data_IF_287515481346
#
_entry.id   IF_287515481346
#
_cell.length_a   1.000
_cell.length_b   1.000
_cell.length_c   1.000
_cell.angle_alpha   90.00
_cell.angle_beta   90.00
_cell.angle_gamma   90.00
#
_symmetry.space_group_name_H-M   'P 1'
#
loop_
_entity.id
_entity.type
_entity.pdbx_description
1 polymer ?
#
# COMPACT_ATOMS: atom_id res chain seq x y z
N UNK A 1 -66.72 1.47 76.70
CA UNK A 1 -66.00 1.70 77.81
C UNK A 1 -64.90 0.86 78.18
N UNK A 2 -63.92 2.44 79.18
CA UNK A 2 -62.80 2.21 79.49
C UNK A 2 -61.45 2.01 78.22
N UNK A 3 -61.33 3.69 78.14
CA UNK A 3 -59.94 3.59 78.07
C UNK A 3 -58.63 3.37 78.19
N UNK A 4 -57.22 3.88 78.41
CA UNK A 4 -56.23 3.38 77.41
C UNK A 4 -54.90 3.26 78.68
N UNK A 5 -53.89 2.34 78.43
CA UNK A 5 -53.14 2.49 79.44
C UNK A 5 -51.52 3.40 78.65
N UNK A 6 -51.19 4.73 78.91
CA UNK A 6 -49.94 5.09 79.84
C UNK A 6 -49.09 5.01 79.25
N UNK A 7 -47.86 6.08 78.75
CA UNK A 7 -46.92 6.52 78.18
C UNK A 7 -45.70 6.80 79.79
N UNK A 8 -44.80 5.74 79.82
CA UNK A 8 -43.19 6.40 80.37
C UNK A 8 -42.48 6.10 79.81
N UNK A 9 -40.72 6.53 80.02
CA UNK A 9 -40.54 7.59 79.05
C UNK A 9 -38.85 7.65 78.41
N UNK A 10 -38.31 7.94 77.14
CA UNK A 10 -37.64 8.47 76.49
C UNK A 10 -36.22 7.64 77.40
N UNK A 11 -35.25 7.35 76.88
CA UNK A 11 -33.76 7.35 77.52
C UNK A 11 -32.92 7.37 76.00
N UNK A 12 -32.14 8.74 76.24
CA UNK A 12 -31.45 8.48 74.65
C UNK A 12 -30.51 7.43 74.45
N UNK A 13 -30.63 7.08 72.98
CA UNK A 13 -29.53 6.00 72.23
C UNK A 13 -29.09 6.84 71.79
N UNK A 14 -27.55 6.50 72.13
CA UNK A 14 -26.10 7.89 71.53
C UNK A 14 -26.50 7.41 70.64
N UNK A 15 -25.65 8.57 69.44
CA UNK A 15 -25.10 7.98 67.94
C UNK A 15 -24.88 7.05 67.61
N UNK A 16 -24.71 6.04 67.18
CA UNK A 16 -24.02 5.24 66.50
C UNK A 16 -22.92 5.26 65.78
N UNK A 17 -21.38 5.94 66.19
CA UNK A 17 -20.59 5.89 64.97
C UNK A 17 -20.49 5.22 63.93
N UNK A 18 -20.99 5.84 62.65
CA UNK A 18 -21.31 5.14 61.70
C UNK A 18 -19.72 4.24 61.00
N UNK A 19 -19.73 2.88 60.68
CA UNK A 19 -18.57 2.29 60.21
C UNK A 19 -17.77 3.02 59.78
N UNK A 20 -16.04 2.61 59.98
CA UNK A 20 -16.04 3.61 59.56
C UNK A 20 -15.06 2.67 57.82
N UNK A 21 -14.81 3.68 56.67
CA UNK A 21 -14.39 3.03 55.29
C UNK A 21 -13.45 2.20 55.52
N UNK A 22 -13.74 1.01 54.92
CA UNK A 22 -12.85 -0.02 54.66
C UNK A 22 -11.31 0.72 54.13
N UNK A 23 -10.05 0.26 54.57
CA UNK A 23 -8.75 0.51 53.88
C UNK A 23 -8.92 0.63 52.09
N UNK A 24 -8.86 1.69 51.66
CA UNK A 24 -9.23 1.09 50.15
C UNK A 24 -7.94 -0.12 49.58
N UNK A 25 -7.64 -1.11 48.96
CA UNK A 25 -6.48 -1.27 48.84
C UNK A 25 -5.43 -1.21 47.78
N UNK A 26 -4.49 -0.81 48.60
CA UNK A 26 -3.72 -0.06 48.32
C UNK A 26 -3.13 -1.06 46.66
N UNK A 27 -3.45 -0.26 45.36
CA UNK A 27 -3.31 -0.29 44.50
C UNK A 27 -1.67 -0.43 44.30
N UNK A 28 -1.04 -1.60 43.74
CA UNK A 28 0.30 -1.49 43.44
C UNK A 28 0.55 -1.52 41.73
N UNK A 29 1.74 -0.39 41.29
CA UNK A 29 1.63 -0.25 40.16
C UNK A 29 2.84 -1.37 39.66
N UNK A 30 2.69 -2.74 38.77
CA UNK A 30 3.52 -3.60 38.28
C UNK A 30 3.98 -3.02 36.83
N UNK A 31 5.17 -2.85 37.38
CA UNK A 31 5.56 -2.44 36.13
C UNK A 31 5.81 -3.68 34.41
N UNK A 32 5.80 -3.58 33.46
CA UNK A 32 5.84 -4.22 32.30
C UNK A 32 7.15 -5.61 32.39
N UNK A 33 7.76 -4.86 32.69
CA UNK A 33 8.95 -6.24 33.24
C UNK A 33 9.04 -7.13 34.43
N UNK A 34 8.59 -7.13 35.32
CA UNK A 34 7.78 -7.89 36.61
C UNK A 34 6.93 -8.65 35.77
N UNK A 35 5.74 -8.05 35.30
CA UNK A 35 4.60 -8.56 34.26
C UNK A 35 4.77 -9.61 33.57
N UNK A 36 5.82 -9.68 32.37
CA UNK A 36 6.47 -10.15 31.58
C UNK A 36 7.51 -11.44 32.42
N UNK A 37 8.30 -11.18 33.39
CA UNK A 37 8.76 -12.07 33.95
C UNK A 37 7.72 -13.09 34.37
N UNK A 38 6.88 -13.06 35.38
CA UNK A 38 5.46 -13.45 35.69
C UNK A 38 4.69 -14.46 34.29
N UNK A 39 4.84 -14.10 33.27
CA UNK A 39 4.10 -14.55 32.30
C UNK A 39 5.41 -15.95 32.16
N UNK A 40 6.17 -15.71 32.05
CA UNK A 40 7.75 -16.36 31.75
C UNK A 40 7.52 -17.64 32.66
N UNK A 41 7.09 -17.00 33.99
CA UNK A 41 7.40 -18.02 34.92
C UNK A 41 5.81 -19.45 34.58
N UNK A 42 5.20 -18.44 34.20
CA UNK A 42 3.71 -19.46 33.65
C UNK A 42 3.88 -19.89 32.72
N UNK A 43 3.98 -19.53 31.58
CA UNK A 43 4.68 -20.65 30.27
C UNK A 43 5.72 -22.03 30.57
N UNK A 44 6.45 -21.34 31.61
CA UNK A 44 7.57 -22.85 31.90
C UNK A 44 6.91 -23.51 32.84
N UNK A 45 6.07 -23.19 33.56
CA UNK A 45 4.81 -24.15 34.91
C UNK A 45 4.01 -24.84 33.67
N UNK A 46 2.99 -23.89 32.83
CA UNK A 46 2.02 -24.68 32.04
C UNK A 46 1.55 -24.65 30.87
N UNK A 47 3.05 -25.38 29.81
CA UNK A 47 3.24 -24.79 28.67
C UNK A 47 2.20 -25.47 28.16
N UNK A 48 2.07 -27.16 28.05
CA UNK A 48 0.74 -27.54 27.67
C UNK A 48 -0.34 -26.81 27.67
N UNK A 49 -1.08 -26.26 28.65
CA UNK A 49 -2.46 -25.85 28.61
C UNK A 49 -2.12 -24.90 27.91
N UNK A 50 -1.54 -23.58 28.18
CA UNK A 50 -1.59 -22.04 27.21
C UNK A 50 -1.10 -22.35 25.83
N UNK A 51 -0.32 -23.76 25.67
CA UNK A 51 0.13 -24.07 24.23
C UNK A 51 -1.44 -23.94 23.25
N UNK A 52 -2.80 -25.08 24.10
CA UNK A 52 -3.38 -25.26 23.22
C UNK A 52 -4.71 -23.87 23.34
N UNK A 53 -4.14 -22.80 24.24
CA UNK A 53 -5.15 -22.03 24.36
C UNK A 53 -5.09 -21.27 22.77
N UNK A 54 -3.61 -20.92 22.16
CA UNK A 54 -3.10 -20.06 21.13
C UNK A 54 -3.14 -20.31 19.97
N UNK A 55 -3.56 -21.80 19.58
CA UNK A 55 -3.12 -22.79 18.49
C UNK A 55 -4.63 -23.26 18.12
N UNK A 56 -5.01 -22.72 16.69
CA UNK A 56 -5.96 -23.13 16.34
C UNK A 56 -6.68 -25.13 15.69
N UNK A 57 -5.03 -25.24 15.39
CA UNK A 57 -4.60 -26.49 15.28
C UNK A 57 -3.39 -27.31 15.76
N UNK A 58 -4.02 -28.35 16.43
CA UNK A 58 -3.12 -29.13 17.46
C UNK A 58 -2.00 -29.14 16.93
N UNK A 59 -0.47 -28.61 18.01
CA UNK A 59 0.26 -28.84 18.03
C UNK A 59 1.12 -30.03 17.12
N UNK A 60 1.62 -29.85 16.24
CA UNK A 60 1.98 -31.40 15.64
C UNK A 60 3.22 -32.10 16.85
N UNK A 61 2.26 -32.96 17.73
CA UNK A 61 3.07 -33.43 18.30
C UNK A 61 4.35 -34.90 17.93
N UNK A 62 5.17 -34.75 17.54
CA UNK A 62 5.75 -35.65 17.10
C UNK A 62 6.09 -37.22 18.22
N UNK A 63 5.16 -37.82 18.11
CA UNK A 63 4.82 -39.16 19.56
C UNK A 63 5.79 -39.86 19.47
N UNK A 64 7.07 -39.70 20.06
CA UNK A 64 8.48 -39.85 20.45
C UNK A 64 8.86 -39.74 21.55
N UNK A 65 8.54 -38.21 21.76
CA UNK A 65 9.60 -37.67 22.77
C UNK A 65 8.55 -36.82 23.55
N UNK A 66 8.36 -36.99 24.92
CA UNK A 66 7.66 -36.58 26.08
C UNK A 66 9.10 -35.40 26.78
N UNK A 67 9.89 -34.73 25.77
CA UNK A 67 10.96 -34.22 26.54
C UNK A 67 11.15 -32.71 25.43
N UNK A 68 11.29 -31.55 25.46
CA UNK A 68 11.76 -30.96 24.37
C UNK A 68 13.04 -31.35 23.44
N UNK A 69 12.97 -31.52 21.93
CA UNK A 69 14.39 -31.71 21.50
C UNK A 69 14.73 -30.88 21.17
N UNK A 70 16.06 -30.16 21.67
CA UNK A 70 16.96 -29.56 21.67
C UNK A 70 18.34 -30.68 20.72
N UNK A 71 18.90 -30.46 19.66
CA UNK A 71 19.90 -31.33 19.26
C UNK A 71 19.80 -32.68 18.90
N UNK A 72 19.55 -32.85 17.54
CA UNK A 72 20.76 -34.29 16.99
C UNK A 72 20.25 -34.40 15.52
N UNK A 73 21.16 -33.74 15.07
CA UNK A 73 21.48 -33.85 13.82
C UNK A 73 21.30 -35.22 13.12
N UNK A 74 20.26 -36.14 12.33
CA UNK A 74 20.83 -37.19 11.86
C UNK A 74 20.82 -36.90 10.24
N UNK A 75 22.19 -37.57 9.60
CA UNK A 75 22.02 -37.02 8.12
C UNK A 75 21.67 -38.00 7.09
N UNK A 76 20.38 -38.34 7.14
CA UNK A 76 19.36 -38.64 6.22
C UNK A 76 17.82 -38.11 5.57
N UNK A 77 17.85 -36.95 6.40
CA UNK A 77 16.91 -36.04 6.44
C UNK A 77 16.66 -34.92 5.58
N UNK A 78 17.97 -34.57 4.71
CA UNK A 78 18.08 -33.24 3.98
C UNK A 78 17.42 -32.57 3.07
N UNK A 79 16.55 -33.47 2.39
CA UNK A 79 15.30 -33.81 1.28
C UNK A 79 13.53 -33.37 2.17
N UNK A 80 13.43 -33.51 3.34
CA UNK A 80 12.21 -33.04 3.91
C UNK A 80 12.53 -31.61 4.82
N UNK A 81 13.91 -31.06 4.90
CA UNK A 81 13.85 -30.05 5.71
C UNK A 81 14.07 -28.68 5.47
N UNK A 82 13.41 -28.81 3.85
CA UNK A 82 12.81 -27.57 3.28
C UNK A 82 11.55 -26.96 3.51
N UNK A 83 10.69 -28.21 4.12
CA UNK A 83 8.86 -27.84 4.62
C UNK A 83 8.86 -28.14 5.87
N UNK A 84 9.83 -28.30 6.46
CA UNK A 84 9.35 -28.31 8.40
C UNK A 84 9.26 -27.09 8.52
N UNK A 85 8.35 -25.94 8.59
CA UNK A 85 8.16 -25.16 9.30
C UNK A 85 8.98 -24.84 10.44
N UNK A 86 9.59 -24.14 11.23
CA UNK A 86 10.52 -24.19 12.49
C UNK A 86 9.17 -24.26 13.66
N UNK A 87 9.02 -25.07 14.87
CA UNK A 87 8.38 -25.56 15.37
C UNK A 87 7.58 -24.36 16.34
N UNK A 88 6.31 -23.75 15.83
CA UNK A 88 5.73 -22.69 16.53
C UNK A 88 5.68 -22.55 17.76
N UNK A 89 6.72 -22.91 18.71
CA UNK A 89 6.88 -22.59 20.29
C UNK A 89 5.90 -21.93 20.50
N UNK A 90 5.40 -21.41 21.54
CA UNK A 90 4.36 -20.48 22.46
C UNK A 90 4.85 -19.37 23.00
N UNK A 91 4.98 -18.57 22.72
CA UNK A 91 6.35 -17.65 23.84
C UNK A 91 5.54 -16.20 24.23
N UNK A 92 5.25 -15.99 25.70
CA UNK A 92 4.80 -14.93 26.59
C UNK A 92 5.65 -13.73 25.98
N UNK A 93 6.84 -13.53 25.16
CA UNK A 93 7.68 -11.93 24.43
C UNK A 93 6.65 -11.67 23.64
N UNK A 94 5.57 -12.64 22.87
CA UNK A 94 4.50 -12.06 21.79
C UNK A 94 3.85 -10.66 22.24
N UNK A 95 3.38 -10.82 23.40
CA UNK A 95 2.37 -9.76 24.15
C UNK A 95 3.18 -8.58 24.24
N UNK A 96 4.14 -8.35 24.51
CA UNK A 96 5.09 -7.32 24.56
C UNK A 96 5.92 -7.05 23.45
N UNK A 97 6.01 -5.76 23.42
CA UNK A 97 6.65 -5.08 22.03
C UNK A 97 7.86 -4.36 22.63
N UNK A 98 8.85 -4.70 22.05
CA UNK A 98 10.11 -4.39 22.31
C UNK A 98 10.91 -3.20 21.60
N UNK A 99 10.07 -3.69 19.78
CA UNK A 99 10.83 -2.88 18.54
C UNK A 99 9.30 -2.21 17.94
N UNK A 100 9.56 -0.94 17.69
CA UNK A 100 8.17 -0.90 16.74
C UNK A 100 9.03 -0.68 15.66
N UNK A 101 8.05 -1.44 14.38
CA UNK A 101 8.68 -1.34 13.18
C UNK A 101 8.01 -0.26 12.47
N UNK A 102 9.16 0.68 11.24
CA UNK A 102 8.50 1.82 11.24
C UNK A 102 8.36 1.32 9.58
N UNK A 103 7.03 2.07 9.20
CA UNK A 103 6.86 1.79 7.64
C UNK A 103 7.60 2.79 6.87
N UNK A 104 8.14 2.18 5.89
CA UNK A 104 8.78 2.49 5.04
C UNK A 104 8.81 3.65 4.25
N UNK A 105 9.01 4.92 3.58
CA UNK A 105 9.04 6.53 3.15
C UNK A 105 7.64 6.37 2.31
N UNK A 106 8.03 5.33 1.29
CA UNK A 106 6.91 5.13 0.54
C UNK A 106 5.10 5.26 0.66
N UNK A 107 4.86 4.82 2.08
CA UNK A 107 3.48 4.48 2.77
C UNK A 107 3.28 5.72 3.57
N UNK A 108 4.29 6.82 4.06
CA UNK A 108 3.91 7.55 4.73
C UNK A 108 4.02 8.89 4.07
N UNK A 109 3.16 9.26 2.79
CA UNK A 109 3.56 10.37 1.75
C UNK A 109 3.08 11.65 2.46
N UNK A 110 4.09 12.84 2.46
CA UNK A 110 3.33 14.11 3.19
C UNK A 110 2.10 14.37 2.47
N UNK A 111 1.39 15.19 3.27
CA UNK A 111 -0.03 15.31 2.46
C UNK A 111 0.24 17.07 2.43
N UNK A 112 -0.45 17.35 0.85
CA UNK A 112 -0.42 18.68 0.69
C UNK A 112 -1.62 19.80 0.54
N UNK A 113 -2.24 20.25 1.02
CA UNK A 113 -3.11 20.70 0.86
C UNK A 113 -3.38 22.16 0.80
N UNK A 114 -3.71 22.75 -0.86
CA UNK A 114 -3.15 23.91 -1.17
C UNK A 114 -1.24 24.15 -1.48
N UNK A 115 -0.75 24.85 -1.10
CA UNK A 115 0.69 24.82 -1.06
C UNK A 115 1.48 24.81 -0.20
N UNK A 116 0.40 24.46 1.15
CA UNK A 116 1.24 23.66 2.46
C UNK A 116 1.18 22.77 2.43
N UNK A 117 2.50 22.30 2.75
CA UNK A 117 2.87 20.88 3.20
C UNK A 117 2.83 20.45 4.45
N UNK A 118 2.03 19.45 4.93
CA UNK A 118 2.16 19.19 6.17
C UNK A 118 2.34 17.57 5.95
N UNK A 119 3.28 17.43 7.05
CA UNK A 119 3.47 15.97 7.64
C UNK A 119 2.62 14.86 7.82
N UNK A 120 2.53 13.44 7.63
CA UNK A 120 2.26 12.32 7.54
C UNK A 120 1.72 12.12 9.37
N UNK A 121 0.31 12.00 9.58
CA UNK A 121 -0.09 11.79 11.49
C UNK A 121 1.05 10.60 11.49
N UNK A 122 0.86 9.71 11.21
CA UNK A 122 2.30 8.70 11.78
C UNK A 122 3.32 8.82 12.19
N UNK A 123 3.61 9.76 11.43
CA UNK A 123 5.23 11.03 11.65
C UNK A 123 5.28 11.54 13.09
N UNK A 124 3.91 11.63 13.11
CA UNK A 124 3.78 13.17 14.74
C UNK A 124 3.68 11.78 15.62
N UNK A 125 3.05 10.82 15.34
CA UNK A 125 3.20 9.36 16.70
C UNK A 125 4.63 9.31 16.60
N UNK A 126 5.11 8.85 15.55
CA UNK A 126 6.46 8.37 15.91
C UNK A 126 7.59 9.28 16.65
N UNK A 127 8.08 10.07 16.15
CA UNK A 127 8.71 11.36 16.57
C UNK A 127 7.80 11.74 18.17
N UNK A 128 6.94 11.54 18.87
CA UNK A 128 6.39 11.76 20.45
C UNK A 128 7.37 10.31 20.89
N UNK A 129 7.26 9.21 20.12
CA UNK A 129 7.56 7.89 20.84
C UNK A 129 9.18 8.36 20.43
N UNK A 130 10.04 8.54 19.59
CA UNK A 130 11.15 8.46 19.52
C UNK A 130 11.58 9.54 21.13
N UNK A 131 11.32 11.12 20.87
CA UNK A 131 11.06 11.57 21.94
C UNK A 131 11.17 11.07 23.10
N UNK A 132 9.79 10.22 23.74
CA UNK A 132 9.27 9.83 24.82
C UNK A 132 10.69 8.50 25.19
N UNK A 133 11.23 8.11 24.39
CA UNK A 133 11.95 6.94 24.61
C UNK A 133 13.82 7.47 24.87
N UNK A 134 13.92 8.63 24.11
CA UNK A 134 15.15 9.43 24.39
C UNK A 134 15.24 9.76 25.84
N UNK A 135 13.86 10.57 26.59
CA UNK A 135 13.52 11.08 27.72
C UNK A 135 14.12 10.12 28.47
N UNK A 136 13.59 8.67 28.41
CA UNK A 136 13.77 7.07 29.39
C UNK A 136 14.90 7.03 29.43
N UNK A 137 15.70 7.16 28.36
CA UNK A 137 16.94 6.30 27.98
C UNK A 137 18.18 7.24 28.84
N UNK A 138 17.36 9.11 28.76
CA UNK A 138 18.52 10.02 29.61
C UNK A 138 18.26 9.63 31.18
N UNK A 139 17.17 9.42 31.20
CA UNK A 139 17.10 9.01 33.20
C UNK A 139 17.63 7.67 33.78
N UNK A 140 17.82 6.48 32.65
CA UNK A 140 19.03 5.86 33.14
C UNK A 140 20.12 5.97 32.57
N UNK A 141 20.35 6.61 31.75
CA UNK A 141 22.10 7.07 31.31
C UNK A 141 22.56 7.79 31.92
N UNK A 142 21.95 9.25 32.61
CA UNK A 142 22.77 10.48 33.77
C UNK A 142 22.22 10.09 34.30
N UNK A 143 23.27 10.36 35.72
CA UNK A 143 22.90 10.35 37.26
C UNK A 143 22.02 11.67 37.06
N UNK A 144 21.20 12.13 38.24
CA UNK A 144 20.66 13.17 37.99
C UNK A 144 21.70 14.28 38.39
N UNK A 145 21.94 15.65 37.92
CA UNK A 145 23.00 16.65 38.15
C UNK A 145 22.39 16.91 39.77
N UNK A 146 21.05 16.75 39.53
CA UNK A 146 21.25 17.21 41.61
C UNK A 146 20.48 15.63 42.04
N UNK A 147 20.95 15.58 43.35
CA UNK A 147 20.60 14.65 44.21
C UNK A 147 19.66 14.39 44.25
N UNK A 148 18.46 13.62 43.74
CA UNK A 148 17.10 13.97 44.18
C UNK A 148 16.95 12.57 45.02
N UNK A 149 15.85 12.43 45.52
CA UNK A 149 15.15 11.40 47.10
C UNK A 149 14.75 9.92 45.75
N UNK A 150 15.61 8.93 45.40
CA UNK A 150 14.95 7.71 44.93
C UNK A 150 13.61 7.34 44.97
N UNK A 151 12.47 7.65 45.88
CA UNK A 151 11.35 7.69 45.30
C UNK A 151 10.79 8.89 44.48
N UNK A 152 11.39 9.97 44.39
CA UNK A 152 11.18 11.17 43.19
C UNK A 152 11.06 10.33 41.95
N UNK A 153 12.37 9.79 41.69
CA UNK A 153 13.18 9.70 41.03
C UNK A 153 12.67 7.95 40.01
N UNK A 154 12.37 7.10 41.05
CA UNK A 154 11.15 6.09 40.14
C UNK A 154 9.81 6.39 40.05
N UNK A 155 9.37 7.65 40.67
CA UNK A 155 8.06 8.32 40.16
C UNK A 155 8.05 9.02 39.08
N UNK A 156 9.36 9.46 39.06
CA UNK A 156 9.70 10.20 37.54
C UNK A 156 9.76 9.01 36.16
N UNK A 157 10.84 8.01 36.69
CA UNK A 157 10.65 6.48 35.70
C UNK A 157 9.38 6.16 35.54
N UNK A 158 8.42 5.81 36.44
CA UNK A 158 6.68 5.25 36.20
C UNK A 158 6.44 6.21 34.86
N UNK A 159 6.11 7.61 35.14
CA UNK A 159 5.88 8.46 34.42
C UNK A 159 6.21 8.36 33.18
N UNK A 160 7.80 8.69 32.87
CA UNK A 160 8.23 8.36 31.80
C UNK A 160 7.86 7.07 30.69
N UNK A 161 8.00 6.15 31.53
CA UNK A 161 7.27 4.93 30.80
C UNK A 161 5.52 4.56 30.67
N UNK A 162 4.78 5.61 31.43
CA UNK A 162 3.50 6.01 30.79
C UNK A 162 3.43 6.62 29.64
N UNK A 163 4.03 7.71 29.75
CA UNK A 163 4.30 8.29 28.56
C UNK A 163 4.76 8.08 27.34
N UNK A 164 5.91 6.09 27.41
CA UNK A 164 6.00 5.96 26.12
C UNK A 164 4.75 4.75 25.87
N UNK A 165 4.43 4.47 26.69
CA UNK A 165 3.61 3.60 26.99
C UNK A 165 1.66 3.91 25.98
N UNK A 166 1.86 5.40 26.29
CA UNK A 166 0.46 6.20 25.90
C UNK A 166 1.07 6.62 24.23
N UNK A 167 2.05 6.83 23.89
CA UNK A 167 2.89 7.33 22.62
C UNK A 167 2.76 5.86 21.19
N UNK A 168 2.79 4.51 22.17
CA UNK A 168 2.73 3.49 21.49
C UNK A 168 1.47 3.21 21.60
N UNK A 169 0.23 3.27 22.39
CA UNK A 169 -0.97 2.97 21.95
C UNK A 169 -1.54 3.97 21.23
N UNK A 170 -1.32 5.60 20.87
CA UNK A 170 -2.01 6.30 20.25
C UNK A 170 -1.66 5.63 18.55
N UNK A 171 -0.45 5.06 18.43
CA UNK A 171 0.19 5.11 17.03
C UNK A 171 -0.98 3.71 17.05
N UNK A 172 -0.98 2.54 17.59
CA UNK A 172 -1.83 1.42 17.26
C UNK A 172 -3.14 1.77 17.52
N UNK A 173 -4.13 2.85 18.53
CA UNK A 173 -5.51 2.61 18.89
C UNK A 173 -5.62 4.21 19.35
N UNK A 174 -5.72 4.90 18.80
CA UNK A 174 -6.41 6.31 19.43
C UNK A 174 -7.60 6.14 19.95
N UNK A 175 -8.34 5.83 20.49
CA UNK A 175 -9.29 5.37 21.31
C UNK A 175 -8.79 4.99 22.90
N UNK A 176 -7.78 4.07 23.04
CA UNK A 176 -7.04 3.95 24.40
C UNK A 176 -5.83 4.75 24.69
N UNK A 177 -5.88 5.78 24.09
CA UNK A 177 -5.00 6.86 24.96
C UNK A 177 -5.97 7.91 25.68
N UNK A 178 -5.11 7.92 26.73
CA UNK A 178 -5.59 9.07 27.54
C UNK A 178 -5.77 10.48 26.98
N UNK A 179 -6.35 11.42 26.61
CA UNK A 179 -6.24 12.39 26.11
C UNK A 179 -6.79 12.60 24.70
N UNK A 180 -7.99 12.90 24.51
CA UNK A 180 -9.45 12.90 23.25
C UNK A 180 -8.78 13.84 22.06
N UNK A 181 -9.15 13.02 20.93
CA UNK A 181 -9.61 13.32 19.51
C UNK A 181 -8.24 14.38 19.15
N UNK A 182 -7.48 15.10 19.18
CA UNK A 182 -6.75 15.73 18.51
C UNK A 182 -5.15 15.11 18.28
N UNK A 183 -5.25 14.07 18.63
CA UNK A 183 -4.24 12.98 18.39
C UNK A 183 -4.68 12.38 16.62
N UNK A 184 -3.82 12.45 15.78
CA UNK A 184 -3.96 12.05 14.10
C UNK A 184 -4.60 10.00 14.34
N UNK A 185 -4.65 9.84 13.24
CA UNK A 185 -5.76 8.83 12.96
C UNK A 185 -4.43 7.47 13.50
N UNK A 186 -5.08 6.78 14.39
CA UNK A 186 -4.10 5.27 14.33
C UNK A 186 -4.45 4.64 13.45
N UNK A 187 -3.44 3.17 14.15
CA UNK A 187 -3.28 2.58 12.44
C UNK A 187 -4.89 1.35 12.82
N UNK A 188 -5.57 1.40 13.78
CA UNK A 188 -6.79 0.32 13.62
C UNK A 188 -7.97 1.48 13.00
N UNK A 189 -7.72 2.79 13.64
CA UNK A 189 -8.60 3.35 12.69
C UNK A 189 -8.65 3.31 11.09
N UNK A 190 -7.32 3.36 10.74
CA UNK A 190 -7.69 3.40 9.42
C UNK A 190 -7.96 2.38 8.43
N UNK A 191 -8.09 1.22 9.07
CA UNK A 191 -8.30 -0.49 8.95
C UNK A 191 -9.94 -0.83 9.29
N UNK A 192 -10.27 -0.43 10.07
CA UNK A 192 -11.74 -0.53 10.88
C UNK A 192 -12.80 0.43 10.21
N UNK A 193 -12.30 1.84 10.12
CA UNK A 193 -13.49 2.91 9.27
C UNK A 193 -14.54 2.27 8.41
N UNK A 194 -15.75 2.78 7.49
CA UNK A 194 -16.02 2.43 6.83
C UNK A 194 -15.40 3.19 4.90
N UNK A 195 -14.45 4.03 5.56
CA UNK A 195 -13.40 4.77 4.48
C UNK A 195 -12.15 3.97 5.10
N UNK A 196 -12.60 2.59 5.74
CA UNK A 196 -10.74 2.35 5.93
C UNK A 196 -10.84 1.34 4.59
N UNK A 197 -8.62 0.55 4.87
CA UNK A 197 -8.68 0.16 3.47
C UNK A 197 -9.40 -1.13 3.57
N UNK A 198 -10.15 -1.60 4.10
CA UNK A 198 -10.28 -3.08 3.60
C UNK A 198 -12.10 -2.70 2.89
N UNK A 199 -12.83 -1.88 3.26
CA UNK A 199 -13.69 -1.66 1.95
C UNK A 199 -13.58 -0.75 1.28
N UNK A 200 -12.90 0.19 1.61
CA UNK A 200 -12.78 1.15 0.37
C UNK A 200 -12.07 0.60 -0.61
N UNK A 201 -10.43 0.18 -0.49
CA UNK A 201 -9.84 -0.39 -0.87
C UNK A 201 -9.63 -1.49 -1.61
N UNK A 202 -9.55 -2.06 -0.60
CA UNK A 202 -9.39 -3.74 -0.74
C UNK A 202 -10.65 -4.27 -1.23
N UNK A 203 -11.96 -4.44 -1.05
CA UNK A 203 -13.54 -5.11 -1.90
C UNK A 203 -13.94 -3.72 -2.62
N UNK A 204 -13.96 -2.50 -2.10
CA UNK A 204 -14.05 -1.38 -3.64
C UNK A 204 -12.67 -1.46 -4.07
N UNK A 205 -12.50 -1.00 -5.27
CA UNK A 205 -11.44 -0.27 -6.15
C UNK A 205 -11.93 0.80 -7.05
N UNK A 206 -10.97 1.86 -7.77
CA UNK A 206 -11.45 2.74 -8.47
C UNK A 206 -11.15 1.60 -9.83
N UNK A 207 -11.44 1.65 -10.89
CA UNK A 207 -11.05 0.79 -12.24
C UNK A 207 -10.43 1.59 -13.16
N UNK A 208 -9.52 1.45 -13.71
CA UNK A 208 -8.69 2.35 -14.97
C UNK A 208 -10.21 1.62 -16.15
N UNK A 209 -10.37 2.55 -17.48
CA UNK A 209 -10.84 2.45 -18.67
C UNK A 209 -12.38 2.22 -18.39
N UNK A 210 -12.97 2.86 -17.38
CA UNK A 210 -14.37 3.08 -17.02
C UNK A 210 -15.02 4.34 -17.44
N UNK A 211 -16.13 4.21 -17.82
CA UNK A 211 -16.89 5.70 -18.05
C UNK A 211 -18.20 5.88 -17.39
N UNK A 212 -18.89 7.68 -17.09
CA UNK A 212 -19.80 7.29 -16.63
C UNK A 212 -20.66 8.65 -17.29
N UNK A 213 -21.88 8.47 -17.38
CA UNK A 213 -22.51 9.37 -18.24
C UNK A 213 -24.10 9.36 -17.73
N UNK A 214 -25.18 10.52 -18.27
CA UNK A 214 -26.21 10.23 -18.08
C UNK A 214 -26.86 9.68 -19.53
N UNK A 215 -27.78 8.65 -18.78
CA UNK A 215 -28.75 8.08 -19.77
C UNK A 215 -29.68 8.57 -20.84
N UNK A 216 -29.86 8.48 -22.12
CA UNK A 216 -30.92 8.57 -22.75
C UNK A 216 -31.48 7.67 -23.58
N UNK A 217 -33.01 7.91 -23.96
CA UNK A 217 -33.65 6.99 -24.36
C UNK A 217 -33.49 6.95 -26.42
N UNK A 218 -33.05 5.32 -26.60
CA UNK A 218 -32.97 5.27 -28.44
C UNK A 218 -33.78 3.98 -28.79
N UNK A 219 -34.75 4.14 -29.59
CA UNK A 219 -35.78 3.17 -29.85
C UNK A 219 -35.02 2.29 -31.32
N UNK A 220 -33.77 3.14 -31.75
CA UNK A 220 -33.15 2.65 -32.84
C UNK A 220 -31.54 1.51 -32.48
N UNK A 221 -31.33 1.33 -31.58
CA UNK A 221 -30.56 -0.01 -30.91
C UNK A 221 -30.89 -0.84 -30.46
N UNK A 222 -30.28 -2.27 -30.70
CA UNK A 222 -30.74 -3.28 -30.15
C UNK A 222 -30.79 -3.50 -28.90
N UNK A 223 -31.73 -4.45 -28.53
CA UNK A 223 -31.78 -4.63 -26.76
C UNK A 223 -30.71 -4.91 -26.27
N UNK A 224 -29.61 -5.95 -27.25
CA UNK A 224 -28.16 -6.40 -26.29
C UNK A 224 -27.29 -5.23 -26.87
N UNK A 225 -27.97 -3.86 -26.99
CA UNK A 225 -26.40 -3.07 -27.57
C UNK A 225 -26.73 -1.38 -26.75
N UNK A 226 -25.28 -1.18 -26.88
CA UNK A 226 -25.42 0.34 -25.67
C UNK A 226 -24.72 1.58 -27.04
N UNK A 227 -25.72 2.49 -27.11
CA UNK A 227 -25.17 4.04 -27.72
C UNK A 227 -23.80 4.32 -27.13
N UNK A 228 -22.61 4.40 -27.80
CA UNK A 228 -21.31 5.09 -27.15
C UNK A 228 -21.15 6.05 -27.61
N UNK A 229 -21.07 7.60 -27.30
CA UNK A 229 -20.37 8.78 -27.60
C UNK A 229 -18.83 8.55 -28.28
N UNK A 230 -18.79 9.47 -29.00
CA UNK A 230 -17.63 9.15 -29.68
C UNK A 230 -16.34 10.35 -28.74
N UNK A 231 -16.65 10.67 -28.24
CA UNK A 231 -16.05 11.61 -26.91
C UNK A 231 -15.24 9.82 -25.97
N UNK A 232 -16.48 9.08 -25.64
CA UNK A 232 -15.51 8.04 -24.89
C UNK A 232 -14.84 7.04 -25.76
N UNK A 233 -15.56 6.47 -27.13
CA UNK A 233 -14.97 6.04 -28.10
C UNK A 233 -13.78 5.90 -27.98
N UNK A 234 -12.79 7.69 -28.33
CA UNK A 234 -11.81 7.89 -28.46
C UNK A 234 -10.60 8.02 -27.27
N UNK A 235 -11.39 7.96 -25.98
CA UNK A 235 -10.73 7.65 -24.69
C UNK A 235 -10.18 6.00 -24.41
N UNK A 236 -11.73 5.24 -24.25
CA UNK A 236 -11.42 4.13 -24.13
C UNK A 236 -10.78 3.52 -25.21
N UNK A 237 -9.83 2.34 -24.58
CA UNK A 237 -8.54 1.68 -25.68
C UNK A 237 -8.78 0.52 -24.89
N UNK A 238 -8.48 -0.61 -26.12
CA UNK A 238 -8.42 -2.11 -25.90
C UNK A 238 -7.18 -2.50 -26.29
N UNK A 239 -6.47 -3.42 -25.81
CA UNK A 239 -4.83 -3.92 -25.97
C UNK A 239 -5.47 -5.12 -26.60
N UNK A 240 -5.04 -4.25 -27.66
CA UNK A 240 -5.47 -5.78 -29.30
C UNK A 240 -3.59 -6.44 -29.37
N UNK A 241 -3.51 -7.26 -29.62
CA UNK A 241 -2.01 -8.23 -30.10
C UNK A 241 -1.98 -7.96 -31.05
N UNK A 242 -0.84 -7.55 -32.27
CA UNK A 242 -0.88 -7.70 -33.45
C UNK A 242 -0.74 -8.53 -33.68
N UNK A 243 -1.15 -9.52 -34.70
CA UNK A 243 -0.96 -10.62 -35.49
C UNK A 243 -1.42 -10.60 -36.90
N UNK A 244 -0.18 -12.15 -37.85
CA UNK A 244 -0.69 -11.80 -39.18
C UNK A 244 -2.29 -11.36 -39.90
N UNK A 245 -3.06 -11.88 -38.85
CA UNK A 245 -4.20 -11.63 -39.70
C UNK A 245 -5.03 -10.44 -39.61
N UNK A 246 -5.09 -9.50 -38.39
CA UNK A 246 -5.32 -8.08 -38.42
C UNK A 246 -4.33 -6.97 -38.22
N UNK A 247 -3.21 -7.04 -38.63
CA UNK A 247 -2.60 -6.07 -39.26
C UNK A 247 -2.80 -5.34 -39.94
N UNK A 248 -3.15 -4.96 -41.13
CA UNK A 248 -3.66 -4.03 -42.03
C UNK A 248 -4.95 -3.24 -41.01
N UNK A 249 -5.84 -4.08 -39.93
CA UNK A 249 -6.35 -3.22 -39.44
C UNK A 249 -6.02 -2.20 -38.19
N UNK A 250 -4.82 -2.80 -38.20
CA UNK A 250 -3.85 -2.01 -36.80
C UNK A 250 -3.25 -1.02 -37.71
N UNK A 251 -2.69 -1.64 -38.48
CA UNK A 251 -1.65 -0.69 -39.26
C UNK A 251 -2.95 0.93 -39.91
N UNK A 252 -4.18 0.85 -40.59
CA UNK A 252 -4.90 2.06 -40.38
C UNK A 252 -5.10 2.31 -38.80
N UNK A 253 -5.69 1.59 -38.11
CA UNK A 253 -5.46 2.33 -36.66
C UNK A 253 -4.84 3.50 -36.09
N UNK A 254 -3.45 2.67 -36.53
CA UNK A 254 -2.66 3.91 -36.01
C UNK A 254 -2.19 4.60 -36.90
N UNK A 255 -2.24 4.68 -38.33
CA UNK A 255 -2.11 5.60 -39.34
C UNK A 255 -3.36 6.70 -38.45
N UNK A 256 -4.99 6.68 -38.69
CA UNK A 256 -5.46 7.40 -38.33
C UNK A 256 -5.47 8.05 -36.47
N UNK A 257 -4.70 7.53 -35.77
CA UNK A 257 -4.21 8.03 -34.52
C UNK A 257 -5.46 8.40 -33.30
N UNK A 258 -5.02 9.12 -32.41
CA UNK A 258 -6.35 9.27 -31.26
C UNK A 258 -7.09 9.87 -31.76
N UNK A 259 -6.91 11.06 -32.60
CA UNK A 259 -7.91 12.43 -32.63
C UNK A 259 -9.21 11.70 -33.79
N UNK A 260 -8.90 10.64 -34.48
CA UNK A 260 -9.90 10.20 -35.51
C UNK A 260 -10.52 8.89 -35.01
N UNK A 261 -11.69 8.60 -35.02
CA UNK A 261 -12.04 7.37 -34.86
C UNK A 261 -12.79 6.84 -35.69
N UNK A 262 -12.43 5.70 -36.25
CA UNK A 262 -11.72 5.09 -35.29
C UNK A 262 -9.71 4.71 -35.23
N UNK A 263 -9.13 5.22 -34.51
CA UNK A 263 -8.23 5.14 -34.30
C UNK A 263 -7.04 4.26 -33.16
N UNK A 264 -6.17 4.83 -32.75
CA UNK A 264 -4.83 4.24 -31.77
C UNK A 264 -4.65 5.31 -31.31
N UNK A 265 -4.52 5.39 -29.45
CA UNK A 265 -3.95 6.01 -28.59
C UNK A 265 -2.09 5.87 -28.45
N UNK A 266 -2.17 4.60 -28.13
CA UNK A 266 -0.53 4.09 -28.08
C UNK A 266 -0.27 2.71 -28.41
N UNK A 267 0.86 2.55 -28.61
CA UNK A 267 1.48 0.83 -29.10
C UNK A 267 2.81 0.67 -28.00
N UNK A 268 2.34 -0.92 -27.39
CA UNK A 268 3.20 -1.17 -26.33
C UNK A 268 4.39 -2.43 -27.26
N UNK A 269 5.38 -1.47 -27.53
CA UNK A 269 6.72 -2.29 -27.79
C UNK A 269 6.83 -3.98 -26.88
N UNK A 270 7.67 -4.83 -27.81
CA UNK A 270 7.87 -6.29 -27.09
C UNK A 270 8.28 -6.44 -25.68
N UNK A 271 9.04 -5.00 -25.57
CA UNK A 271 9.90 -4.68 -24.33
C UNK A 271 9.03 -4.18 -23.14
N UNK A 272 7.90 -4.07 -23.81
CA UNK A 272 6.44 -3.20 -22.72
C UNK A 272 6.89 -1.94 -22.44
N UNK A 273 7.68 -1.44 -23.38
CA UNK A 273 7.38 0.31 -23.97
C UNK A 273 6.40 0.88 -24.42
N UNK A 274 5.84 1.60 -23.51
CA UNK A 274 4.55 2.45 -24.51
C UNK A 274 4.61 3.64 -24.99
N UNK A 275 4.69 3.59 -26.46
CA UNK A 275 4.42 5.09 -27.08
C UNK A 275 3.35 5.70 -27.44
N UNK A 276 3.37 6.76 -26.83
CA UNK A 276 1.77 7.15 -26.90
C UNK A 276 2.19 8.38 -28.73
N UNK A 277 0.51 7.82 -28.96
CA UNK A 277 0.67 8.35 -30.88
C UNK A 277 0.51 9.78 -30.34
N UNK A 278 0.04 10.23 -29.39
CA UNK A 278 -0.41 12.26 -29.12
C UNK A 278 0.77 12.86 -29.61
N UNK A 279 1.69 12.82 -29.38
CA UNK A 279 2.88 13.41 -30.11
C UNK A 279 3.33 13.76 -31.45
N UNK A 280 3.15 12.19 -32.61
CA UNK A 280 3.46 12.50 -33.48
C UNK A 280 3.08 12.87 -34.87
N UNK A 281 3.18 13.42 -35.53
CA UNK A 281 2.77 13.72 -37.04
C UNK A 281 2.52 11.98 -37.76
N UNK A 282 1.37 12.32 -38.64
CA UNK A 282 0.57 11.61 -39.17
C UNK A 282 1.61 10.73 -40.20
N UNK A 283 3.35 11.32 -40.75
CA UNK A 283 3.96 10.20 -41.34
C UNK A 283 4.80 9.78 -40.65
N UNK A 284 5.09 10.04 -39.04
CA UNK A 284 5.87 9.08 -38.59
C UNK A 284 4.94 8.46 -37.55
N UNK A 285 3.12 8.24 -37.80
CA UNK A 285 2.74 6.94 -37.32
C UNK A 285 2.44 6.30 -38.45
N UNK A 286 2.61 6.35 -40.03
CA UNK A 286 2.30 5.44 -40.63
C UNK A 286 3.71 4.94 -40.83
N UNK A 287 4.91 5.54 -40.68
CA UNK A 287 5.89 4.70 -40.47
C UNK A 287 6.26 3.70 -39.41
N UNK A 288 5.97 4.16 -38.17
CA UNK A 288 5.63 3.23 -37.27
C UNK A 288 4.51 1.88 -37.11
N UNK A 289 3.55 2.08 -37.87
CA UNK A 289 2.25 1.25 -38.38
C UNK A 289 2.61 0.28 -39.57
N UNK A 290 3.69 0.62 -40.39
CA UNK A 290 4.53 -0.63 -41.23
C UNK A 290 5.47 -1.18 -40.42
N UNK A 291 5.76 -1.16 -39.42
CA UNK A 291 7.07 -1.65 -38.13
C UNK A 291 6.36 -2.65 -37.20
N UNK A 292 4.74 -2.95 -37.56
CA UNK A 292 3.70 -3.80 -36.08
C UNK A 292 4.47 -5.10 -36.02
N UNK A 293 4.61 -5.65 -37.57
CA UNK A 293 4.68 -7.23 -37.75
C UNK A 293 6.26 -7.09 -38.00
N UNK A 294 6.94 -5.83 -37.73
CA UNK A 294 8.48 -6.34 -38.01
C UNK A 294 9.09 -7.17 -36.62
N UNK A 295 9.68 -8.23 -36.76
CA UNK A 295 10.60 -9.34 -35.94
C UNK A 295 12.18 -7.87 -35.31
N UNK A 296 12.07 -7.27 -34.06
CA UNK A 296 13.35 -6.97 -34.07
C UNK A 296 13.70 -7.63 -33.90
N UNK A 297 14.77 -7.42 -34.85
CA UNK A 297 16.86 -7.65 -34.63
C UNK A 297 16.62 -7.85 -33.48
N UNK A 298 17.14 -9.14 -33.04
CA UNK A 298 17.69 -9.68 -31.90
C UNK A 298 19.31 -9.44 -31.82
N UNK A 299 19.96 -8.18 -31.27
CA UNK A 299 21.55 -7.87 -31.92
C UNK A 299 22.07 -8.56 -30.67
N UNK A 300 22.54 -9.72 -31.55
CA UNK A 300 23.77 -10.46 -31.37
C UNK A 300 24.45 -9.34 -32.13
N UNK A 301 25.37 -8.50 -31.57
CA UNK A 301 26.03 -7.18 -32.08
C UNK A 301 27.52 -7.87 -32.68
N UNK A 302 27.38 -7.82 -34.32
CA UNK A 302 28.56 -8.18 -35.11
C UNK A 302 28.13 -7.92 -36.21
N UNK A 303 27.09 -8.01 -37.06
CA UNK A 303 26.09 -8.23 -38.72
C UNK A 303 25.69 -7.29 -38.99
N UNK A 304 25.20 -6.05 -38.78
CA UNK A 304 23.90 -5.49 -39.82
C UNK A 304 24.49 -4.05 -40.01
N UNK A 305 26.23 -3.65 -39.94
CA UNK A 305 26.39 -2.65 -40.89
C UNK A 305 26.77 -2.14 -42.40
N UNK A 306 26.20 -3.87 -42.76
CA UNK A 306 26.92 -3.99 -44.06
C UNK A 306 25.05 -3.88 -44.94
N UNK A 307 24.41 -3.85 -44.66
CA UNK A 307 23.07 -3.69 -44.93
C UNK A 307 21.87 -2.29 -45.23
N UNK A 308 22.60 -1.15 -44.75
CA UNK A 308 22.27 -0.11 -45.47
C UNK A 308 23.30 0.78 -46.02
N UNK A 309 23.26 0.37 -47.30
CA UNK A 309 24.11 1.55 -48.52
C UNK A 309 24.15 2.37 -48.29
N UNK A 310 25.04 3.59 -47.21
CA UNK A 310 25.32 4.96 -46.97
C UNK A 310 26.52 4.58 -47.18
N UNK A 311 26.85 5.51 -48.38
CA UNK A 311 28.47 6.12 -47.86
C UNK A 311 28.49 7.25 -47.19
N UNK A 312 29.47 7.11 -46.34
CA UNK A 312 30.17 8.07 -45.67
C UNK A 312 31.46 8.50 -46.02
N UNK A 313 31.19 9.78 -46.87
CA UNK A 313 32.47 10.34 -47.20
C UNK A 313 33.05 11.01 -46.23
N UNK A 314 34.21 10.85 -46.49
CA UNK A 314 34.85 12.01 -45.23
C UNK A 314 34.82 13.08 -45.33
N UNK A 315 35.11 14.10 -44.49
CA UNK A 315 36.20 15.54 -44.72
C UNK A 315 36.50 15.37 -43.49
N UNK A 316 37.79 15.71 -42.81
CA UNK A 316 38.48 16.40 -41.62
C UNK A 316 38.07 17.54 -41.59
N UNK A 317 38.10 18.27 -40.47
CA UNK A 317 38.36 19.41 -40.26
C UNK A 317 38.64 19.51 -38.46
N UNK A 318 39.47 19.50 -38.35
CA UNK A 318 40.35 20.20 -36.95
C UNK A 318 39.46 21.93 -36.29
N UNK A 319 39.20 21.69 -35.14
CA UNK A 319 38.37 22.60 -34.14
C UNK A 319 39.43 23.31 -33.30
N UNK A 320 39.70 24.28 -33.19
CA UNK A 320 40.77 25.06 -32.51
C UNK A 320 39.95 25.98 -31.12
N UNK A 321 40.72 26.15 -30.22
CA UNK A 321 40.15 27.22 -29.18
C UNK A 321 40.15 28.28 -29.69
N UNK A 322 38.94 29.02 -28.58
CA UNK A 322 39.39 30.52 -28.16
C UNK A 322 38.67 30.76 -26.86
N UNK A 323 39.65 31.68 -25.97
CA UNK A 323 39.62 32.28 -25.03
C UNK A 323 38.68 33.15 -24.92
N UNK A 324 37.51 33.19 -23.92
CA UNK A 324 37.54 34.10 -22.49
C UNK A 324 36.97 35.40 -22.43
N UNK A 325 35.48 35.06 -21.08
CA UNK A 325 35.55 36.63 -20.81
C UNK A 325 34.82 36.56 -19.33
N UNK A 326 35.83 37.21 -18.47
CA UNK A 326 35.63 36.85 -16.83
C UNK A 326 34.22 37.42 -16.32
N UNK A 327 34.13 37.30 -15.80
CA UNK A 327 32.53 38.11 -14.75
C UNK A 327 32.55 37.26 -12.75
N UNK A 328 33.34 37.91 -12.56
CA UNK A 328 33.55 37.70 -10.81
C UNK A 328 32.19 37.56 -10.06
N UNK A 329 32.03 36.76 -8.78
CA UNK A 329 31.51 36.64 -7.40
C UNK A 329 31.63 35.61 -6.81
N UNK A 330 32.78 35.85 -5.68
CA UNK A 330 32.52 35.17 -4.68
C UNK A 330 32.62 33.62 -3.75
N UNK A 331 33.59 32.88 -3.48
CA UNK A 331 33.97 32.02 -3.22
C UNK A 331 32.86 31.93 -1.55
N UNK A 332 32.50 30.84 -1.01
CA UNK A 332 32.41 30.15 0.42
C UNK A 332 32.96 28.94 0.08
N UNK A 333 34.10 28.64 0.48
CA UNK A 333 34.41 27.42 0.67
C UNK A 333 33.99 26.65 2.34
N UNK A 334 33.81 25.52 2.10
CA UNK A 334 33.34 24.96 3.65
C UNK A 334 34.40 23.99 3.81
N UNK A 335 35.27 23.97 4.14
CA UNK A 335 35.95 22.67 4.18
C UNK A 335 35.88 21.61 5.20
N UNK A 336 35.27 20.42 5.14
CA UNK A 336 34.47 19.26 5.98
C UNK A 336 36.09 18.16 5.74
N UNK A 337 36.65 18.06 6.01
CA UNK A 337 37.46 16.75 6.46
C UNK A 337 36.59 16.09 6.99
N UNK A 338 36.88 14.66 6.00
CA UNK A 338 36.12 13.37 6.03
C UNK A 338 37.35 12.57 6.40
N UNK A 339 38.23 12.48 7.27
CA UNK A 339 39.02 10.98 7.43
C UNK A 339 38.41 10.46 8.11
N UNK A 340 37.53 9.22 7.59
CA UNK A 340 37.46 7.92 8.10
C UNK A 340 37.60 7.21 7.06
N UNK A 341 37.66 5.51 7.10
CA UNK A 341 37.59 4.90 6.52
C UNK A 341 36.43 3.76 6.66
N UNK A 342 36.30 3.19 5.94
CA UNK A 342 35.36 2.22 5.41
C UNK A 342 35.27 1.81 4.60
N UNK A 343 35.84 0.50 4.40
CA UNK A 343 36.08 -0.77 3.28
C UNK A 343 34.59 -1.28 3.08
N UNK A 344 34.06 -0.91 1.87
CA UNK A 344 32.81 -1.65 1.62
C UNK A 344 32.56 -2.39 0.49
N UNK A 345 33.23 -3.70 1.08
CA UNK A 345 32.99 -4.84 0.34
C UNK A 345 32.52 -5.07 -1.47
N UNK A 346 33.31 -5.36 -2.18
CA UNK A 346 33.07 -5.54 -3.74
C UNK A 346 31.98 -6.85 -3.58
N UNK A 347 31.23 -7.67 -2.85
CA UNK A 347 30.69 -8.54 -3.07
C UNK A 347 29.02 -7.86 -3.24
N UNK A 348 29.01 -6.20 -2.52
CA UNK A 348 27.67 -5.34 -2.58
C UNK A 348 27.49 -4.97 -3.91
N UNK A 349 28.67 -4.19 -4.92
CA UNK A 349 28.51 -4.31 -6.16
C UNK A 349 28.45 -5.32 -7.00
N UNK A 350 29.24 -6.62 -6.76
CA UNK A 350 28.64 -7.68 -7.24
C UNK A 350 27.05 -8.18 -7.59
N UNK A 351 26.70 -8.26 -6.24
CA UNK A 351 25.40 -8.10 -5.93
C UNK A 351 24.70 -7.41 -6.34
N UNK A 352 24.69 -5.97 -6.46
CA UNK A 352 23.70 -4.51 -7.43
C UNK A 352 23.82 -5.41 -8.98
N UNK A 353 25.00 -5.42 -9.44
CA UNK A 353 25.64 -6.29 -10.98
C UNK A 353 24.59 -7.11 -11.53
N UNK A 354 24.30 -8.06 -10.31
CA UNK A 354 23.64 -9.75 -10.64
C UNK A 354 22.46 -9.18 -10.61
N UNK A 355 21.95 -8.36 -9.69
CA UNK A 355 20.20 -8.03 -9.79
C UNK A 355 20.05 -7.39 -11.32
N UNK A 356 20.78 -6.40 -11.59
CA UNK A 356 20.57 -5.63 -12.73
C UNK A 356 21.01 -6.37 -14.09
N UNK A 357 22.19 -7.94 -14.20
CA UNK A 357 21.90 -8.70 -14.98
C UNK A 357 20.61 -9.73 -14.91
N UNK A 358 20.25 -10.12 -14.09
CA UNK A 358 18.87 -10.91 -14.07
C UNK A 358 17.74 -10.08 -14.25
N UNK A 359 17.60 -8.55 -14.52
CA UNK A 359 16.67 -7.82 -15.05
C UNK A 359 17.14 -7.29 -16.15
N UNK A 360 17.95 -7.54 -16.94
CA UNK A 360 17.92 -8.02 -17.97
C UNK A 360 18.51 -8.90 -18.85
N UNK A 361 17.67 -10.17 -18.30
CA UNK A 361 17.87 -11.62 -18.88
C UNK A 361 16.38 -11.61 -19.83
N UNK A 362 16.81 -11.33 -20.98
CA UNK A 362 15.64 -11.04 -21.96
C UNK A 362 14.39 -12.04 -21.98
N UNK A 363 13.60 -11.87 -21.93
CA UNK A 363 11.76 -12.35 -21.78
C UNK A 363 12.04 -13.19 -22.89
N UNK A 364 11.20 -15.01 -22.25
CA UNK A 364 11.61 -15.78 -23.17
C UNK A 364 10.01 -15.74 -24.09
N UNK A 365 10.70 -15.62 -25.34
CA UNK A 365 9.71 -15.30 -26.37
C UNK A 365 9.50 -13.66 -26.55
N UNK A 366 9.72 -13.64 -27.95
CA UNK A 366 9.54 -11.99 -28.07
C UNK A 366 7.62 -11.54 -28.32
N UNK A 367 7.21 -10.75 -27.34
CA UNK A 367 5.60 -10.64 -26.94
C UNK A 367 5.43 -9.44 -28.49
N UNK A 368 4.61 -10.13 -28.83
CA UNK A 368 3.83 -9.92 -30.24
C UNK A 368 3.75 -7.74 -29.52
N UNK A 369 3.63 -6.85 -30.35
CA UNK A 369 3.41 -5.60 -30.22
C UNK A 369 2.23 -5.88 -30.02
N UNK A 370 1.72 -4.98 -29.05
CA UNK A 370 0.10 -4.68 -28.55
C UNK A 370 -0.53 -3.13 -29.58
N UNK A 371 -1.35 -2.93 -30.37
CA UNK A 371 -1.96 -1.76 -29.89
C UNK A 371 -3.20 -1.30 -29.09
N UNK A 372 -2.88 -0.18 -28.59
CA UNK A 372 -4.41 0.41 -27.20
C UNK A 372 -5.52 1.02 -28.91
N UNK A 373 -5.87 0.37 -29.21
CA UNK A 373 -7.25 0.88 -30.12
C UNK A 373 -8.17 1.17 -29.49
N UNK A 374 -8.68 2.11 -30.17
CA UNK A 374 -10.53 2.45 -29.99
C UNK A 374 -11.35 1.75 -29.65
N UNK A 375 -12.24 2.35 -28.78
CA UNK A 375 -13.34 1.22 -28.68
C UNK A 375 -14.36 1.24 -29.75
N UNK A 376 -14.22 -0.16 -30.65
CA UNK A 376 -15.21 0.05 -31.57
C UNK A 376 -17.13 -0.67 -31.80
N UNK A 377 -17.59 -0.13 -33.02
CA UNK A 377 -18.64 -0.95 -32.81
C UNK A 377 -18.57 -2.76 -32.95
N UNK A 378 -19.43 -3.42 -31.65
CA UNK A 378 -19.08 -4.68 -31.71
C UNK A 378 -18.08 -4.90 -30.38
N UNK A 379 -17.53 -4.03 -29.53
CA UNK A 379 -16.93 -4.32 -28.34
C UNK A 379 -17.98 -4.32 -27.00
N UNK A 380 -17.62 -5.87 -26.10
CA UNK A 380 -18.39 -5.98 -24.88
C UNK A 380 -18.31 -4.65 -23.84
N UNK A 381 -18.89 -4.05 -23.51
CA UNK A 381 -18.85 -3.41 -22.35
C UNK A 381 -19.90 -3.52 -21.04
N UNK A 382 -19.58 -3.77 -19.89
CA UNK A 382 -19.90 -3.71 -19.02
C UNK A 382 -20.53 -2.50 -18.37
N UNK A 383 -21.74 -2.12 -18.86
CA UNK A 383 -22.85 -1.50 -17.92
C UNK A 383 -23.43 -1.99 -16.72
N UNK A 384 -23.54 -0.45 -15.61
CA UNK A 384 -24.15 -0.80 -14.38
C UNK A 384 -24.40 0.32 -13.77
N UNK A 385 -25.77 0.38 -13.40
CA UNK A 385 -26.41 1.17 -12.37
C UNK A 385 -26.42 1.30 -10.92
N UNK A 386 -26.02 2.67 -10.39
CA UNK A 386 -25.82 2.37 -9.19
C UNK A 386 -27.36 2.95 -8.47
N UNK A 387 -27.73 2.50 -7.32
CA UNK A 387 -26.65 1.62 -7.11
C UNK A 387 -27.35 -0.15 -7.34
N UNK A 388 -26.46 -0.72 -7.11
CA UNK A 388 -26.52 -2.03 -7.70
C UNK A 388 -27.25 -3.36 -6.51
N UNK A 389 -28.27 -3.85 -6.74
CA UNK A 389 -29.07 -4.24 -5.54
C UNK A 389 -29.07 -5.46 -6.02
N UNK A 390 -29.45 -6.13 -7.44
CA UNK A 390 -29.34 -7.29 -7.74
C UNK A 390 -28.35 -7.68 -9.31
N UNK A 391 -28.43 -9.14 -9.45
CA UNK A 391 -27.35 -9.44 -10.48
C UNK A 391 -27.75 -8.50 -11.81
N UNK A 392 -28.68 -8.48 -12.19
CA UNK A 392 -29.09 -7.86 -13.42
C UNK A 392 -28.64 -6.55 -13.50
N UNK A 393 -28.39 -5.66 -12.45
CA UNK A 393 -28.42 -3.90 -12.24
C UNK A 393 -26.40 -4.17 -13.23
N UNK A 394 -25.92 -5.00 -13.08
CA UNK A 394 -24.86 -4.89 -14.22
C UNK A 394 -25.11 -5.97 -15.34
N UNK A 395 -24.88 -5.57 -16.50
CA UNK A 395 -25.09 -6.17 -17.63
C UNK A 395 -24.10 -5.82 -18.63
N UNK A 396 -23.51 -7.21 -19.51
CA UNK A 396 -22.85 -6.91 -20.66
C UNK A 396 -23.39 -6.48 -21.72
N UNK A 397 -23.14 -5.19 -22.74
CA UNK A 397 -23.70 -5.07 -23.72
C UNK A 397 -22.77 -4.69 -24.70
N UNK A 398 -23.29 -5.00 -26.18
CA UNK A 398 -22.59 -4.53 -27.23
C UNK A 398 -22.13 -2.75 -27.30
N UNK A 399 -20.83 -2.71 -27.82
CA UNK A 399 -20.77 -0.98 -28.23
C UNK A 399 -21.74 -0.61 -29.39
N UNK A 400 -22.30 0.41 -29.54
CA UNK A 400 -22.39 0.94 -30.93
C UNK A 400 -21.87 2.62 -30.79
N UNK A 401 -21.01 3.05 -31.27
CA UNK A 401 -20.49 4.46 -32.12
C UNK A 401 -21.28 4.75 -32.39
N UNK A 402 -21.77 6.32 -31.66
CA UNK A 402 -22.75 7.50 -32.53
C UNK A 402 -22.62 8.22 -32.42
N UNK A 403 -22.15 8.98 -33.73
CA UNK A 403 -21.75 10.26 -33.67
C UNK A 403 -23.15 11.35 -33.69
N UNK A 404 -22.07 12.36 -33.37
CA UNK A 404 -22.86 13.54 -32.75
C UNK A 404 -23.31 13.59 -31.63
N UNK A 405 -23.12 12.42 -30.46
CA UNK A 405 -23.64 12.37 -29.47
C UNK A 405 -22.88 12.67 -27.92
N UNK A 406 -23.47 12.90 -27.33
CA UNK A 406 -22.44 13.23 -25.66
C UNK A 406 -22.80 12.36 -24.65
N UNK A 407 -24.32 11.88 -24.64
CA UNK A 407 -24.56 10.84 -23.28
C UNK A 407 -24.60 9.20 -24.09
N UNK A 408 -24.86 8.80 -22.86
CA UNK A 408 -24.84 7.14 -23.41
C UNK A 408 -26.75 6.75 -24.04
N UNK A 409 -26.66 6.29 -25.14
CA UNK A 409 -28.32 6.02 -25.23
C UNK A 409 -28.32 4.30 -24.84
N UNK A 410 -29.57 4.28 -25.12
CA UNK A 410 -29.75 2.56 -24.49
C UNK A 410 -31.41 2.67 -25.13
N UNK A 411 -31.34 1.05 -25.13
CA UNK A 411 -32.71 0.86 -25.35
C UNK A 411 -33.68 0.73 -24.42
N UNK A 412 -34.78 1.16 -24.43
CA UNK A 412 -36.35 1.28 -23.82
C UNK A 412 -36.49 -0.10 -23.04
N UNK A 413 -36.61 -1.27 -23.32
CA UNK A 413 -36.41 -2.74 -22.96
C UNK A 413 -35.56 -2.97 -21.59
N UNK A 414 -34.58 -2.68 -21.40
CA UNK A 414 -33.81 -2.82 -20.41
C UNK A 414 -33.51 -1.78 -19.28
N UNK A 415 -34.79 -1.03 -19.13
CA UNK A 415 -34.94 -0.22 -18.05
C UNK A 415 -35.66 -0.49 -17.03
N UNK A 416 -36.41 -1.96 -16.93
CA UNK A 416 -36.92 -2.37 -16.10
C UNK A 416 -35.85 -3.10 -15.03
N UNK A 417 -34.52 -3.60 -16.01
CA UNK A 417 -33.80 -4.54 -15.82
C UNK A 417 -32.82 -3.44 -14.42
N UNK A 418 -32.46 -2.60 -15.02
CA UNK A 418 -32.04 -1.25 -14.43
C UNK A 418 -32.53 -0.20 -13.30
N UNK A 419 -33.80 -0.41 -13.40
CA UNK A 419 -34.75 0.31 -12.82
C UNK A 419 -34.55 2.03 -13.19
N UNK A 420 -34.22 1.85 -14.35
CA UNK A 420 -33.71 3.29 -14.93
C UNK A 420 -35.06 3.90 -15.45
N UNK A 421 -35.39 5.49 -15.20
CA UNK A 421 -36.13 6.12 -15.67
C UNK A 421 -35.62 7.74 -16.83
N UNK A 422 -34.64 7.38 -16.95
CA UNK A 422 -34.20 8.42 -17.89
C UNK A 422 -33.89 9.92 -17.43
N UNK A 423 -33.87 10.53 -16.10
CA UNK A 423 -34.47 11.35 -15.27
C UNK A 423 -33.50 12.33 -15.01
N UNK A 424 -32.34 11.77 -15.24
CA UNK A 424 -30.76 11.87 -14.58
C UNK A 424 -29.55 11.71 -15.46
#
# INVERSE_FOLDING_TARGET
>A
SRAPLSRAPATPVANGAAPAPAPAKRQVFITPIEARSMLKKLWANEYDFVSMVWVANAPSYDAKTSSPASSALDSAGALAAASALPERRSDPARFFMQTVLVTPCRFRPPSKMNDMMFEHPQNTHLNAIIQANLTLAELFRKPPTVPEPPEVRAQRAVRAWLTLQGGVNRLVDSSKAEGGEAGGMGIRQQLEKKQGLFRMNMMGKRVNYAARSVIMPDPYLKTSEIGVPPVFAKKLTFPENVTAHNVELMRQLVENGPDIHPGANAIEDERGRVIHLDRFTAEKRAAIAKTLLATPATTTGEATAAAAGMSLGGAAAKAKTPASVASKGNKIKFEDDDDDDDDVDAKTAAAKAAVVKAATAAPSRPLAKKVFRHLRDGDVLLVNRQPTLHKPGIMAHTAKVLPGQRTIRMHYANCSTYNADFDG
#
